data_IF_409002029288
#
_entry.id   IF_409002029288
#
_cell.length_a   1.000
_cell.length_b   1.000
_cell.length_c   1.000
_cell.angle_alpha   90.00
_cell.angle_beta   90.00
_cell.angle_gamma   90.00
#
_symmetry.space_group_name_H-M   'P 1'
#
loop_
_entity.id
_entity.type
_entity.pdbx_description
1 polymer ?
#
# COMPACT_ATOMS: atom_id res chain seq x y z
N UNK A 1 -10.00 -18.09 8.94
CA UNK A 1 -9.07 -17.80 7.80
C UNK A 1 -9.05 -16.57 7.30
N UNK A 2 -9.67 -15.51 7.94
CA UNK A 2 -9.78 -14.03 7.89
C UNK A 2 -8.97 -13.27 8.78
N UNK A 3 -7.97 -13.70 9.33
CA UNK A 3 -7.10 -12.84 10.43
C UNK A 3 -6.22 -12.05 9.31
N UNK A 4 -5.82 -12.52 8.38
CA UNK A 4 -4.65 -12.03 7.88
C UNK A 4 -4.67 -10.94 6.85
N UNK A 5 -5.86 -10.82 6.05
CA UNK A 5 -6.61 -9.59 5.60
C UNK A 5 -6.95 -8.42 6.91
N UNK A 6 -8.00 -8.85 8.24
CA UNK A 6 -7.84 -7.91 8.81
C UNK A 6 -6.46 -7.15 9.20
N UNK A 7 -5.62 -7.47 9.30
CA UNK A 7 -4.36 -7.60 10.13
C UNK A 7 -3.39 -6.03 9.24
N UNK A 8 -3.70 -6.59 7.82
CA UNK A 8 -3.45 -6.13 6.67
C UNK A 8 -4.15 -4.59 6.66
N UNK A 9 -5.62 -4.76 6.56
CA UNK A 9 -6.34 -3.22 6.62
C UNK A 9 -6.11 -2.68 8.22
N UNK A 10 -5.58 -3.04 9.09
CA UNK A 10 -5.39 -2.68 10.27
C UNK A 10 -4.33 -2.07 10.59
N UNK A 11 -3.32 -2.43 9.82
CA UNK A 11 -2.28 -1.75 9.42
C UNK A 11 -1.88 -0.51 8.28
N UNK A 12 -2.78 -0.58 7.25
CA UNK A 12 -3.21 0.33 6.74
C UNK A 12 -3.88 1.37 6.53
N UNK A 13 -3.98 1.75 8.42
CA UNK A 13 -4.56 2.73 8.96
C UNK A 13 -4.05 3.37 9.16
N UNK A 14 -3.49 5.26 8.86
CA UNK A 14 -2.28 5.14 8.83
C UNK A 14 -2.97 7.48 9.25
N UNK A 15 -1.89 7.79 10.03
CA UNK A 15 -1.91 8.94 10.72
C UNK A 15 -2.48 10.47 9.73
N UNK A 16 -1.75 10.46 8.32
CA UNK A 16 -1.68 10.93 7.51
C UNK A 16 -3.21 10.61 6.44
N UNK A 17 -3.61 11.47 6.34
CA UNK A 17 -5.36 11.16 5.69
C UNK A 17 -5.54 11.13 4.57
N UNK A 18 -4.36 11.40 3.39
CA UNK A 18 -4.42 11.11 1.79
C UNK A 18 -3.62 9.61 1.89
N UNK A 19 -2.59 9.24 2.81
CA UNK A 19 -2.13 8.15 2.63
C UNK A 19 -3.24 7.31 3.00
N UNK A 20 -4.00 7.25 3.96
CA UNK A 20 -5.47 6.18 4.41
C UNK A 20 -6.16 6.09 3.46
N UNK A 21 -6.79 7.28 3.02
CA UNK A 21 -7.71 7.53 1.92
C UNK A 21 -7.17 6.44 0.55
N UNK A 22 -5.75 6.54 -0.12
CA UNK A 22 -5.34 5.75 -1.09
C UNK A 22 -5.14 4.37 -0.45
N UNK A 23 -4.92 4.19 0.48
CA UNK A 23 -4.59 2.63 1.22
C UNK A 23 -5.90 2.11 0.95
N UNK A 24 -7.11 2.71 1.60
CA UNK A 24 -8.58 2.34 1.77
C UNK A 24 -8.78 1.85 0.92
N UNK A 25 -8.84 2.80 0.05
CA UNK A 25 -8.99 2.53 -1.14
C UNK A 25 -8.68 1.18 -2.14
N UNK A 26 -7.36 1.12 -2.85
CA UNK A 26 -6.54 0.11 -3.14
C UNK A 26 -7.06 -1.19 -2.14
N UNK A 27 -6.67 -1.24 -0.98
CA UNK A 27 -7.06 -2.54 0.17
C UNK A 27 -8.72 -3.06 -0.31
N UNK A 28 -9.84 -2.00 -0.37
CA UNK A 28 -11.00 -2.22 -0.81
C UNK A 28 -11.09 -3.12 -2.41
N UNK A 29 -10.40 -2.06 -3.05
CA UNK A 29 -10.81 -3.20 -4.38
C UNK A 29 -9.55 -4.29 -5.13
N UNK A 30 -8.71 -4.46 -4.45
CA UNK A 30 -7.30 -5.59 -4.43
C UNK A 30 -7.29 -6.51 -3.63
N UNK A 31 -7.35 -5.85 -2.20
CA UNK A 31 -7.41 -7.02 -1.22
C UNK A 31 -8.03 -8.52 -1.56
N UNK A 32 -9.20 -7.76 -1.88
CA UNK A 32 -10.17 -9.24 -2.01
C UNK A 32 -9.64 -10.37 -3.54
N UNK A 33 -8.74 -9.29 -4.35
CA UNK A 33 -8.12 -10.12 -5.72
C UNK A 33 -6.66 -10.31 -5.39
N UNK A 34 -5.97 -10.72 -4.01
CA UNK A 34 -4.37 -10.52 -3.98
C UNK A 34 -4.45 -11.93 -3.38
N UNK A 35 -3.50 -12.37 -3.72
CA UNK A 35 -2.66 -13.81 -3.85
C UNK A 35 -1.85 -13.44 -2.92
N UNK A 36 -1.54 -14.71 -1.81
CA UNK A 36 -1.11 -14.74 -0.94
C UNK A 36 0.44 -13.99 -1.44
N UNK A 37 0.87 -14.25 -2.47
CA UNK A 37 2.58 -13.82 -2.55
C UNK A 37 2.38 -11.86 -2.45
N UNK A 38 0.89 -11.44 -3.19
CA UNK A 38 0.52 -10.54 -3.38
C UNK A 38 0.58 -9.57 -1.86
N UNK A 39 0.05 -10.21 -0.83
CA UNK A 39 0.17 -9.99 0.36
C UNK A 39 1.16 -10.04 1.21
N UNK A 40 2.06 -10.89 0.97
CA UNK A 40 3.46 -10.71 1.53
C UNK A 40 3.98 -9.39 0.80
N UNK A 41 4.24 -8.79 -0.33
CA UNK A 41 4.56 -7.90 -0.82
C UNK A 41 3.91 -6.33 -0.40
N UNK A 42 2.48 -6.72 -0.01
CA UNK A 42 2.09 -5.57 0.72
C UNK A 42 2.48 -5.36 2.02
N UNK A 43 2.95 -6.59 3.04
CA UNK A 43 3.00 -6.12 4.44
C UNK A 43 4.50 -5.80 4.23
N UNK A 44 5.43 -6.42 2.99
CA UNK A 44 6.77 -5.32 2.74
C UNK A 44 6.27 -4.51 2.89
N UNK A 45 5.46 -3.86 2.28
CA UNK A 45 5.86 -2.49 1.36
C UNK A 45 4.75 -1.36 2.77
N UNK A 46 4.03 -2.08 3.59
CA UNK A 46 3.36 -1.78 4.95
C UNK A 46 4.50 -1.52 6.07
N UNK A 47 5.89 -2.00 6.06
CA UNK A 47 6.72 -2.23 6.86
C UNK A 47 7.67 -0.73 7.04
N UNK A 48 7.45 -0.04 5.66
CA UNK A 48 7.65 1.39 5.95
C UNK A 48 7.21 1.99 6.10
N UNK A 49 8.04 3.57 7.28
CA UNK A 49 7.18 4.59 7.54
C UNK A 49 6.03 4.99 7.12
N UNK A 50 5.39 6.40 7.62
CA UNK A 50 4.56 6.93 7.02
C UNK A 50 5.21 7.80 5.84
N UNK A 51 6.34 8.27 6.39
CA UNK A 51 7.08 9.35 6.08
C UNK A 51 7.56 8.97 4.40
N UNK A 52 7.82 7.88 4.42
CA UNK A 52 8.90 7.28 3.51
C UNK A 52 7.83 6.48 2.41
N UNK A 53 6.61 6.08 2.72
CA UNK A 53 5.34 5.95 1.79
C UNK A 53 5.20 7.15 1.29
N UNK A 54 4.94 7.77 1.75
CA UNK A 54 4.71 9.41 1.73
C UNK A 54 5.60 9.74 0.45
N UNK A 55 6.65 10.33 1.00
CA UNK A 55 7.59 10.84 -0.24
C UNK A 55 7.82 9.96 -1.43
N UNK A 56 7.90 8.66 -1.47
CA UNK A 56 7.51 7.92 -2.73
C UNK A 56 6.31 7.81 -3.65
N UNK A 57 5.04 8.09 -2.71
CA UNK A 57 3.95 8.27 -3.64
C UNK A 57 3.75 10.13 -4.16
N UNK A 58 4.09 10.71 -3.26
CA UNK A 58 4.15 12.49 -3.67
C UNK A 58 5.31 13.21 -4.03
N UNK A 59 6.18 12.57 -3.72
CA UNK A 59 7.31 13.28 -3.87
C UNK A 59 8.65 12.51 -4.64
N UNK A 60 7.95 11.38 -5.38
CA UNK A 60 8.43 10.27 -6.01
C UNK A 60 10.07 9.59 -5.71
N UNK A 61 10.25 10.11 -4.11
CA UNK A 61 11.04 9.51 -3.55
C UNK A 61 11.45 8.00 -3.80
N UNK A 62 12.99 7.34 -4.49
CA UNK A 62 13.02 6.02 -3.76
C UNK A 62 12.74 5.66 -3.20
N UNK A 63 12.36 4.37 -2.42
CA UNK A 63 12.49 3.43 -1.14
C UNK A 63 13.62 2.28 -1.13
N UNK A 64 14.45 2.40 -2.21
CA UNK A 64 15.53 1.02 -2.48
C UNK A 64 14.98 0.12 -2.62
N UNK A 65 13.89 -0.11 -3.06
CA UNK A 65 13.76 -1.30 -3.13
C UNK A 65 12.65 -1.49 -4.39
N UNK A 66 12.82 -1.90 -5.70
CA UNK A 66 12.35 -1.93 -6.84
C UNK A 66 11.26 -2.91 -6.69
N UNK A 67 10.95 -3.78 -5.84
CA UNK A 67 9.49 -4.72 -5.94
C UNK A 67 8.54 -3.66 -5.61
N UNK A 68 8.82 -3.17 -4.32
CA UNK A 68 8.11 -2.57 -3.37
C UNK A 68 7.77 -1.53 -4.16
N UNK A 69 8.61 -0.78 -4.67
CA UNK A 69 8.14 0.80 -5.95
C UNK A 69 6.92 0.31 -6.81
N UNK A 70 7.50 -0.74 -7.90
CA UNK A 70 6.67 -1.01 -8.72
C UNK A 70 5.53 -1.87 -7.82
N UNK A 71 4.98 -2.29 -7.01
CA UNK A 71 4.19 -2.54 -6.48
C UNK A 71 3.18 -1.76 -5.89
N UNK A 72 3.91 -0.45 -5.31
CA UNK A 72 2.88 0.58 -4.94
C UNK A 72 2.60 1.50 -5.91
N UNK A 73 3.22 1.19 -6.82
CA UNK A 73 2.94 2.42 -8.62
C UNK A 73 1.69 1.49 -9.10
N UNK A 74 1.73 0.28 -9.51
CA UNK A 74 0.64 -0.74 -9.52
C UNK A 74 -0.29 -0.30 -9.18
N UNK A 75 -0.56 -0.52 -7.79
CA UNK A 75 -1.66 -0.91 -7.02
C UNK A 75 -2.04 0.36 -6.16
N UNK A 76 -1.13 1.12 -5.65
CA UNK A 76 -1.47 2.19 -4.66
C UNK A 76 -1.68 3.57 -5.66
N UNK A 77 -0.46 3.67 -6.54
CA UNK A 77 -0.37 5.24 -7.13
C UNK A 77 -1.24 5.25 -8.88
N UNK A 78 -1.42 3.93 -8.94
CA UNK A 78 -2.23 3.88 -10.30
C UNK A 78 -3.97 4.70 -9.80
N UNK A 79 -4.20 5.09 -9.09
CA UNK A 79 -5.64 5.84 -8.66
C UNK A 79 -5.08 7.61 -9.04
N UNK A 80 -4.50 7.88 -10.17
CA UNK A 80 -5.21 9.29 -10.75
C UNK A 80 -6.84 9.10 -11.33
N UNK A 81 -7.41 10.36 -10.37
CA UNK A 81 -8.71 10.19 -10.95
C UNK A 81 -8.51 11.34 -11.95
N UNK A 82 -9.21 10.56 -13.17
CA UNK A 82 -9.22 11.41 -14.52
C UNK A 82 -10.39 12.56 -14.18
#
# INVERSE_FOLDING_TARGET
MTNRISHIKWKCRRGLRELDLLLREMISQHLEKFDSNQLDELEGVLKYDDQSLFDFIFKDEPLGNQSHELFILKYIKTYKKD
#
